data_IF_197698728746
#
_entry.id   IF_197698728746
#
_cell.length_a   1.000
_cell.length_b   1.000
_cell.length_c   1.000
_cell.angle_alpha   90.00
_cell.angle_beta   90.00
_cell.angle_gamma   90.00
#
_symmetry.space_group_name_H-M   'P 1'
#
loop_
_entity.id
_entity.type
_entity.pdbx_description
1 polymer ?
#
# COMPACT_ATOMS: atom_id res chain seq x y z
N UNK A 1 3.77 53.99 -65.50
CA UNK A 1 4.87 53.35 -64.91
C UNK A 1 4.58 53.28 -63.34
N UNK A 2 3.56 52.55 -62.79
CA UNK A 2 3.34 52.65 -61.39
C UNK A 2 3.80 51.33 -61.06
N UNK A 3 4.72 50.96 -60.23
CA UNK A 3 4.85 49.42 -59.61
C UNK A 3 4.03 49.42 -58.36
N UNK A 4 3.58 48.66 -58.24
CA UNK A 4 2.82 48.40 -57.10
C UNK A 4 3.18 47.89 -55.45
N UNK A 5 2.79 48.14 -54.41
CA UNK A 5 3.77 47.88 -53.31
C UNK A 5 3.41 46.16 -53.46
N UNK A 6 4.62 45.55 -53.08
CA UNK A 6 4.15 44.37 -52.71
C UNK A 6 3.82 43.82 -51.23
N UNK A 7 2.63 43.76 -51.02
CA UNK A 7 2.34 43.22 -49.66
C UNK A 7 3.03 42.19 -48.72
N UNK A 8 3.77 42.21 -47.51
CA UNK A 8 4.54 41.53 -47.05
C UNK A 8 3.58 41.37 -45.85
N UNK A 9 3.18 39.85 -46.18
CA UNK A 9 2.69 39.22 -45.06
C UNK A 9 3.38 38.82 -43.71
N UNK A 10 3.12 39.31 -42.72
CA UNK A 10 3.08 38.62 -41.36
C UNK A 10 3.29 37.68 -41.37
N UNK A 11 4.92 37.06 -41.11
CA UNK A 11 4.87 35.98 -40.84
C UNK A 11 4.83 35.71 -38.80
N UNK A 12 3.60 35.05 -39.24
CA UNK A 12 3.14 34.61 -37.54
C UNK A 12 4.05 33.43 -36.89
N UNK A 13 5.06 34.09 -35.90
CA UNK A 13 5.77 33.27 -35.27
C UNK A 13 5.03 32.07 -34.40
N UNK A 14 4.46 31.07 -34.59
CA UNK A 14 4.05 30.03 -34.24
C UNK A 14 4.97 29.49 -32.82
N UNK A 15 4.71 30.33 -31.60
CA UNK A 15 5.09 29.81 -30.53
C UNK A 15 4.47 28.37 -29.92
N UNK A 16 5.92 27.20 -30.05
CA UNK A 16 5.21 26.24 -30.04
C UNK A 16 5.22 26.26 -28.33
N UNK A 17 4.45 26.12 -27.61
CA UNK A 17 4.46 25.90 -26.26
C UNK A 17 5.02 24.66 -25.95
N UNK A 18 5.78 24.14 -25.18
CA UNK A 18 6.18 23.02 -24.82
C UNK A 18 5.28 22.65 -23.45
N UNK A 19 4.00 22.32 -23.34
CA UNK A 19 3.11 21.65 -22.59
C UNK A 19 4.56 20.62 -21.52
N UNK A 20 5.14 21.04 -20.69
CA UNK A 20 5.56 19.58 -19.71
C UNK A 20 4.72 19.48 -19.05
N UNK A 21 4.11 18.26 -19.73
CA UNK A 21 3.36 17.13 -18.81
C UNK A 21 3.97 16.58 -17.58
N UNK A 22 4.40 17.56 -16.28
CA UNK A 22 4.62 16.78 -15.26
C UNK A 22 3.96 16.00 -14.98
N UNK A 23 4.55 14.62 -15.13
CA UNK A 23 4.04 12.75 -14.28
C UNK A 23 4.23 13.49 -12.97
N UNK A 24 3.05 13.76 -12.03
CA UNK A 24 3.00 13.90 -10.83
C UNK A 24 3.49 11.76 -10.43
N UNK A 25 4.26 11.41 -10.64
CA UNK A 25 4.07 10.35 -9.71
C UNK A 25 3.53 9.72 -8.37
N UNK A 26 2.26 9.92 -8.16
CA UNK A 26 1.63 9.88 -6.89
C UNK A 26 1.89 8.25 -6.45
N UNK A 27 2.77 8.44 -5.12
CA UNK A 27 2.84 7.58 -4.44
C UNK A 27 1.31 6.69 -4.20
N UNK A 28 0.96 6.08 -5.01
CA UNK A 28 -0.24 4.92 -4.72
C UNK A 28 0.31 3.69 -4.33
N UNK A 29 1.55 3.39 -4.01
CA UNK A 29 2.51 2.39 -3.14
C UNK A 29 1.79 1.78 -1.85
N UNK A 30 0.57 2.64 -1.30
CA UNK A 30 0.44 2.20 0.16
C UNK A 30 -0.94 1.80 0.28
N UNK A 31 -1.62 1.70 -0.77
CA UNK A 31 -3.01 1.25 -1.19
C UNK A 31 -2.61 -0.55 -1.74
N UNK A 32 -1.78 -0.71 -2.31
CA UNK A 32 -0.93 -1.86 -2.97
C UNK A 32 -0.49 -2.56 -1.70
N UNK A 33 0.11 -2.38 -1.13
CA UNK A 33 0.79 -2.88 0.24
C UNK A 33 -0.29 -3.35 1.25
N UNK A 34 -1.42 -2.85 1.72
CA UNK A 34 -2.40 -2.78 2.45
C UNK A 34 -3.21 -4.11 1.71
N UNK A 35 -3.55 -4.11 0.52
CA UNK A 35 -4.01 -5.34 -0.18
C UNK A 35 -3.34 -6.58 -0.43
N UNK A 36 -1.71 -6.57 -0.55
CA UNK A 36 -1.23 -7.66 -0.32
C UNK A 36 -1.36 -8.32 0.93
N UNK A 37 -0.63 -7.03 2.02
CA UNK A 37 -0.81 -7.80 3.51
C UNK A 37 -2.37 -8.40 3.84
N UNK A 38 -3.56 -7.56 3.62
CA UNK A 38 -4.38 -8.88 3.13
C UNK A 38 -4.39 -9.90 2.79
N UNK A 39 -4.23 -10.06 1.94
CA UNK A 39 -3.70 -11.58 0.98
C UNK A 39 -2.79 -12.58 2.11
N UNK A 40 -2.06 -12.03 2.75
CA UNK A 40 -0.84 -12.54 3.58
C UNK A 40 -1.95 -13.04 4.88
N UNK A 41 -2.99 -11.78 4.97
CA UNK A 41 -3.65 -11.70 6.05
C UNK A 41 -4.73 -13.73 6.01
N UNK A 42 -5.28 -13.28 5.10
CA UNK A 42 -6.35 -14.55 4.61
C UNK A 42 -5.28 -16.07 4.45
N UNK A 43 -4.33 -15.89 4.31
CA UNK A 43 -4.00 -17.11 3.77
C UNK A 43 -3.27 -17.90 5.25
N UNK A 44 -3.20 -16.91 6.61
CA UNK A 44 -2.36 -17.41 7.81
C UNK A 44 -3.43 -17.05 9.05
N UNK A 45 -3.74 -15.74 8.96
CA UNK A 45 -4.62 -15.71 10.30
C UNK A 45 -6.35 -15.32 10.22
N UNK A 46 -6.76 -15.65 9.21
CA UNK A 46 -8.28 -15.49 9.25
C UNK A 46 -9.21 -16.86 10.24
N UNK A 47 -8.47 -17.59 9.87
CA UNK A 47 -9.05 -19.00 10.37
C UNK A 47 -8.96 -18.68 12.39
N UNK A 48 -8.72 -17.65 12.40
CA UNK A 48 -8.37 -17.74 14.12
C UNK A 48 -8.95 -16.42 14.24
N UNK A 49 -8.81 -14.91 13.66
CA UNK A 49 -8.92 -13.88 14.10
C UNK A 49 -9.91 -13.12 13.19
N UNK A 50 -10.73 -13.86 12.49
CA UNK A 50 -11.86 -13.54 11.74
C UNK A 50 -11.80 -12.70 10.46
N UNK A 51 -12.44 -12.59 9.36
CA UNK A 51 -12.30 -12.05 8.16
C UNK A 51 -12.46 -10.46 8.28
N UNK A 52 -11.70 -9.84 7.95
CA UNK A 52 -11.61 -8.02 8.28
C UNK A 52 -11.18 -7.90 9.44
N UNK A 53 -10.81 -8.73 9.79
CA UNK A 53 -9.84 -8.75 12.14
C UNK A 53 -11.13 -8.51 12.82
N UNK A 54 -12.05 -9.17 12.41
CA UNK A 54 -13.52 -8.92 12.90
C UNK A 54 -13.34 -10.19 13.76
N UNK A 55 -13.26 -10.17 14.99
CA UNK A 55 -12.95 -11.39 16.11
C UNK A 55 -13.83 -11.69 16.20
N UNK A 56 -14.13 -13.22 15.61
CA UNK A 56 -15.16 -14.03 16.33
C UNK A 56 -15.46 -14.40 17.58
N UNK A 57 -15.19 -14.09 18.76
CA UNK A 57 -14.99 -14.19 20.01
C UNK A 57 -13.91 -15.18 20.62
N UNK A 58 -14.18 -15.78 22.09
CA UNK A 58 -13.36 -16.66 22.82
C UNK A 58 -11.87 -15.91 22.89
N UNK A 59 -11.08 -16.40 23.02
CA UNK A 59 -9.26 -16.19 23.75
C UNK A 59 -8.96 -15.48 22.50
N UNK A 60 -9.02 -15.05 21.57
CA UNK A 60 -8.03 -14.28 20.76
C UNK A 60 -8.16 -13.01 20.81
N UNK A 61 -6.63 -12.71 20.52
CA UNK A 61 -6.81 -11.21 20.71
C UNK A 61 -7.22 -10.41 19.27
N UNK A 62 -8.09 -9.17 19.63
CA UNK A 62 -8.55 -8.36 18.63
C UNK A 62 -7.49 -7.85 18.04
N UNK A 63 -6.99 -8.00 16.83
CA UNK A 63 -5.72 -7.12 15.96
C UNK A 63 -5.86 -6.03 15.82
N UNK A 64 -6.78 -5.52 15.68
CA UNK A 64 -7.55 -3.97 15.81
C UNK A 64 -7.12 -3.05 16.96
N UNK A 65 -7.10 -3.82 17.98
CA UNK A 65 -6.73 -2.99 19.15
C UNK A 65 -4.73 -3.06 19.46
N UNK A 66 -4.37 -3.76 18.37
CA UNK A 66 -2.72 -4.02 18.46
C UNK A 66 -2.28 -2.20 18.35
N UNK A 67 -0.99 -1.95 19.13
CA UNK A 67 -0.61 -0.80 19.15
C UNK A 67 0.39 -0.48 17.72
N UNK A 68 -0.11 0.33 16.75
CA UNK A 68 0.11 0.99 15.42
C UNK A 68 1.48 1.33 15.37
N UNK A 69 2.72 1.10 16.05
CA UNK A 69 3.94 1.39 15.98
C UNK A 69 4.76 0.42 16.74
N UNK A 70 4.08 -0.74 17.69
CA UNK A 70 4.70 -1.66 17.76
C UNK A 70 5.67 -2.97 16.94
N UNK A 71 6.03 -2.54 15.65
CA UNK A 71 6.33 -3.56 14.58
C UNK A 71 7.18 -5.08 15.51
N UNK A 72 8.35 -4.58 15.87
CA UNK A 72 8.72 -6.02 16.63
C UNK A 72 8.15 -6.14 17.43
N UNK A 73 7.08 -6.06 18.35
CA UNK A 73 6.70 -6.95 19.06
C UNK A 73 5.08 -7.72 18.24
N UNK A 74 5.03 -7.10 17.10
CA UNK A 74 4.01 -7.64 16.21
C UNK A 74 4.78 -8.80 15.48
N UNK A 75 5.73 -8.29 15.08
CA UNK A 75 7.03 -9.81 14.02
C UNK A 75 7.05 -11.11 15.17
N UNK A 76 7.72 -10.70 15.99
CA UNK A 76 8.20 -11.44 17.20
C UNK A 76 6.73 -12.35 17.56
N UNK A 77 5.54 -11.68 18.07
CA UNK A 77 4.26 -12.97 18.34
C UNK A 77 4.06 -13.37 16.91
N UNK A 78 4.04 -13.07 15.58
CA UNK A 78 3.92 -13.84 14.64
C UNK A 78 5.05 -15.10 14.58
N UNK A 79 6.37 -14.95 14.47
CA UNK A 79 7.06 -15.40 14.08
C UNK A 79 7.37 -16.57 15.38
N UNK A 80 7.37 -16.12 16.55
CA UNK A 80 7.57 -17.12 17.73
C UNK A 80 6.05 -17.73 17.97
N UNK A 81 4.72 -17.03 17.81
CA UNK A 81 3.44 -17.48 18.12
C UNK A 81 3.36 -17.27 19.38
N UNK A 82 2.34 -17.64 20.23
CA UNK A 82 1.53 -17.60 21.35
C UNK A 82 1.13 -18.91 21.87
N UNK A 83 1.59 -19.84 22.40
CA UNK A 83 1.09 -20.70 23.12
C UNK A 83 0.46 -20.89 24.01
N UNK A 84 -0.34 -22.00 24.03
CA UNK A 84 -0.93 -22.81 23.52
C UNK A 84 -1.73 -22.41 22.39
N UNK A 85 -1.83 -21.52 21.76
CA UNK A 85 -3.65 -20.97 20.90
C UNK A 85 -3.05 -21.11 19.40
N UNK A 86 -1.85 -19.99 19.57
CA UNK A 86 -1.23 -19.68 18.71
C UNK A 86 -0.53 -19.90 18.04
N UNK A 87 -0.14 -20.48 16.76
CA UNK A 87 1.15 -21.25 15.92
C UNK A 87 2.19 -20.60 15.84
N UNK A 88 3.13 -20.56 16.13
CA UNK A 88 4.67 -20.39 15.36
C UNK A 88 4.83 -19.53 13.93
N UNK A 89 4.70 -18.99 12.88
CA UNK A 89 5.35 -18.72 11.52
C UNK A 89 6.60 -18.70 10.89
N UNK A 90 7.44 -18.87 11.89
CA UNK A 90 9.01 -18.72 11.44
C UNK A 90 9.07 -19.93 10.39
N UNK A 91 9.65 -19.24 9.42
CA UNK A 91 10.09 -20.39 8.06
C UNK A 91 8.61 -20.29 7.64
N UNK A 92 7.73 -20.07 7.78
CA UNK A 92 6.32 -19.68 6.73
C UNK A 92 6.05 -18.60 5.79
N UNK A 93 6.32 -17.60 6.80
CA UNK A 93 6.36 -16.47 6.62
C UNK A 93 7.30 -15.38 5.98
N UNK A 94 7.88 -15.15 4.83
CA UNK A 94 8.56 -13.88 4.90
C UNK A 94 8.67 -13.13 5.26
N UNK A 95 10.17 -12.33 5.70
CA UNK A 95 10.16 -10.69 5.72
C UNK A 95 9.54 -9.59 5.62
N UNK A 96 9.47 -9.92 4.08
CA UNK A 96 8.95 -8.88 3.07
C UNK A 96 7.16 -9.07 3.68
N UNK A 97 6.65 -10.45 3.15
CA UNK A 97 5.21 -10.58 3.59
C UNK A 97 4.86 -10.30 4.96
N UNK A 98 5.96 -10.32 5.99
CA UNK A 98 5.51 -9.73 6.99
C UNK A 98 5.01 -8.26 7.34
N UNK A 99 6.05 -7.44 6.80
CA UNK A 99 5.93 -6.15 6.49
C UNK A 99 4.41 -6.03 5.74
N UNK A 100 4.11 -6.99 5.20
CA UNK A 100 3.05 -6.11 4.59
C UNK A 100 1.69 -6.73 5.08
N UNK A 101 1.55 -7.52 5.99
CA UNK A 101 0.89 -8.19 6.99
C UNK A 101 0.94 -6.96 8.01
N UNK A 102 1.62 -6.44 8.17
CA UNK A 102 1.80 -5.30 9.22
C UNK A 102 1.11 -4.42 9.02
N UNK A 103 1.33 -3.74 7.74
CA UNK A 103 0.61 -2.75 6.87
C UNK A 103 -0.77 -2.80 6.91
N UNK A 104 -1.34 -3.73 6.41
CA UNK A 104 -2.74 -4.20 6.90
C UNK A 104 -3.33 -3.95 8.33
N UNK A 105 -2.78 -4.88 9.38
CA UNK A 105 -2.85 -4.75 10.50
C UNK A 105 -3.16 -3.37 11.25
N UNK A 106 -1.66 -2.36 10.82
CA UNK A 106 -2.17 -1.47 11.69
C UNK A 106 -2.74 -0.97 11.05
N UNK A 107 -3.46 -0.68 9.84
CA UNK A 107 -4.55 0.08 8.93
C UNK A 107 -5.97 -0.38 9.69
N UNK A 108 -6.43 -1.38 10.62
CA UNK A 108 -7.11 -1.52 10.60
C UNK A 108 -8.13 -2.43 9.64
N UNK A 109 -7.60 -3.42 8.76
CA UNK A 109 -8.48 -3.71 8.04
C UNK A 109 -9.19 -3.03 6.78
#
# INVERSE_FOLDING_TARGET
MRGAPRAQCPRTARVLGALAIGMALSAGARADDTDLGREVYDDFCVSCHGRDMVNPGGVTFDLRKFPKDEFERFRNAVLDGKPPAMPPWRGKISDDDLKLLWAYVRGGG
#
